data_IF_535982242745
#
_entry.id   IF_535982242745
#
_cell.length_a   1.000
_cell.length_b   1.000
_cell.length_c   1.000
_cell.angle_alpha   90.00
_cell.angle_beta   90.00
_cell.angle_gamma   90.00
#
_symmetry.space_group_name_H-M   'P 1'
#
loop_
_entity.id
_entity.type
_entity.pdbx_description
1 polymer ?
#
# COMPACT_ATOMS: atom_id res chain seq x y z
N UNK A 1 15.37 -8.92 36.15
CA UNK A 1 14.52 -9.74 36.35
C UNK A 1 13.67 -8.62 36.25
N UNK A 2 12.93 -8.68 35.29
CA UNK A 2 11.49 -7.44 35.20
C UNK A 2 10.53 -7.86 34.36
N UNK A 3 9.31 -8.72 35.12
CA UNK A 3 8.52 -9.02 34.34
C UNK A 3 7.33 -8.02 33.86
N UNK A 4 6.94 -8.64 31.94
CA UNK A 4 5.94 -7.77 31.90
C UNK A 4 4.79 -8.83 31.24
N UNK A 5 3.96 -9.36 32.00
CA UNK A 5 2.90 -9.68 31.53
C UNK A 5 1.76 -8.40 30.99
N UNK A 6 1.77 -8.34 29.79
CA UNK A 6 0.05 -7.85 29.31
C UNK A 6 -0.28 -8.94 28.19
N UNK A 7 -0.71 -9.82 28.10
CA UNK A 7 -2.01 -10.30 27.67
C UNK A 7 -2.19 -10.27 25.46
N UNK A 8 -2.28 -11.57 25.50
CA UNK A 8 -2.28 -12.03 24.08
C UNK A 8 -3.69 -10.87 23.72
N UNK A 9 -3.84 -10.55 22.82
CA UNK A 9 -4.91 -11.15 21.04
C UNK A 9 -4.69 -10.03 20.16
N UNK A 10 -4.11 -10.92 18.87
CA UNK A 10 -4.19 -10.09 17.62
C UNK A 10 -3.49 -8.82 17.14
N UNK A 11 -1.76 -9.18 17.50
CA UNK A 11 -0.95 -8.33 16.33
C UNK A 11 0.26 -9.22 15.23
N UNK A 12 -0.50 -9.95 14.79
CA UNK A 12 0.35 -11.16 13.80
C UNK A 12 0.78 -10.87 12.55
N UNK A 13 0.09 -9.75 11.38
CA UNK A 13 0.77 -9.61 10.37
C UNK A 13 1.26 -7.76 10.36
N UNK A 14 1.42 -7.31 11.57
CA UNK A 14 1.88 -6.18 11.95
C UNK A 14 3.25 -5.73 11.76
N UNK A 15 4.26 -7.30 12.48
CA UNK A 15 5.71 -7.04 13.24
C UNK A 15 6.49 -8.02 12.16
N UNK A 16 5.95 -8.39 11.13
CA UNK A 16 6.90 -9.60 10.01
C UNK A 16 7.37 -8.36 9.25
N UNK A 17 6.53 -7.22 9.09
CA UNK A 17 7.11 -6.39 7.92
C UNK A 17 8.06 -5.65 8.37
N UNK A 18 8.64 -5.27 9.31
CA UNK A 18 9.19 -4.55 10.05
C UNK A 18 11.01 -5.32 9.92
N UNK A 19 10.81 -6.84 9.89
CA UNK A 19 12.49 -7.74 9.60
C UNK A 19 12.90 -7.78 8.35
N UNK A 20 12.33 -6.89 7.24
CA UNK A 20 12.85 -7.33 5.63
C UNK A 20 13.64 -6.18 5.50
N UNK A 21 13.79 -5.43 6.60
CA UNK A 21 14.84 -3.96 6.20
C UNK A 21 16.37 -4.32 6.03
N UNK A 22 17.13 -5.39 6.12
CA UNK A 22 18.03 -5.94 6.13
C UNK A 22 18.93 -6.24 5.00
N UNK A 23 17.75 -6.65 3.76
CA UNK A 23 18.63 -6.52 2.35
C UNK A 23 18.22 -5.30 1.54
N UNK A 24 19.41 -5.14 0.53
CA UNK A 24 19.93 -3.87 -0.63
C UNK A 24 18.61 -3.58 -0.77
N UNK A 25 18.32 -2.20 -0.51
CA UNK A 25 17.65 -1.67 -1.30
C UNK A 25 17.89 -1.30 -2.84
N UNK A 26 16.82 -1.44 -3.88
CA UNK A 26 17.04 -1.44 -5.12
C UNK A 26 16.27 -0.19 -5.57
N UNK A 27 16.56 0.91 -6.54
CA UNK A 27 16.14 1.87 -7.05
C UNK A 27 14.86 1.06 -7.95
N UNK A 28 13.42 1.46 -8.10
CA UNK A 28 12.19 1.52 -8.61
C UNK A 28 11.35 2.76 -8.70
N UNK A 29 10.83 2.67 -9.87
CA UNK A 29 10.00 3.72 -10.17
C UNK A 29 8.75 3.26 -9.86
N UNK A 30 7.75 3.66 -9.84
CA UNK A 30 6.49 3.93 -9.47
C UNK A 30 5.80 4.70 -10.67
N UNK A 31 4.69 3.57 -11.78
CA UNK A 31 4.15 4.31 -12.53
C UNK A 31 2.53 4.64 -12.04
N UNK A 32 1.61 5.41 -12.31
CA UNK A 32 0.38 5.69 -12.01
C UNK A 32 -0.34 5.78 -12.62
N UNK A 33 0.28 5.92 -14.16
CA UNK A 33 -0.24 6.91 -15.25
C UNK A 33 -0.24 7.83 -15.16
N UNK A 34 -1.00 8.63 -14.19
CA UNK A 34 -0.61 10.39 -14.30
C UNK A 34 0.77 10.70 -13.48
N UNK A 35 1.28 9.71 -12.76
CA UNK A 35 2.18 10.58 -11.98
C UNK A 35 3.81 9.53 -11.90
N UNK A 36 4.76 9.38 -11.92
CA UNK A 36 6.29 8.84 -11.64
C UNK A 36 6.79 9.34 -10.53
N UNK A 37 7.39 8.24 -9.68
CA UNK A 37 7.91 8.45 -8.75
C UNK A 37 8.89 7.48 -8.31
N UNK A 38 10.10 8.10 -7.83
CA UNK A 38 11.30 7.22 -8.11
C UNK A 38 11.33 6.96 -6.29
N UNK A 39 11.58 5.57 -6.18
CA UNK A 39 11.55 4.79 -4.63
C UNK A 39 12.41 3.76 -4.23
N UNK A 40 13.15 3.50 -3.13
CA UNK A 40 13.85 2.66 -2.94
C UNK A 40 13.06 1.54 -1.90
N UNK A 41 13.74 0.35 -2.33
CA UNK A 41 12.81 -0.70 -1.53
C UNK A 41 13.31 -2.35 -2.10
N UNK A 42 12.96 -2.86 -1.41
CA UNK A 42 13.49 -4.40 -1.71
C UNK A 42 12.86 -5.28 -2.99
N UNK A 43 11.25 -5.12 -2.61
CA UNK A 43 10.76 -5.88 -3.66
C UNK A 43 9.69 -5.05 -4.41
N UNK A 44 9.28 -5.63 -5.36
CA UNK A 44 8.28 -4.74 -6.11
C UNK A 44 7.03 -4.69 -5.04
N UNK A 45 6.25 -5.57 -4.68
CA UNK A 45 4.95 -5.86 -4.13
C UNK A 45 5.25 -4.81 -2.43
N UNK A 46 6.40 -5.06 -2.36
CA UNK A 46 6.49 -4.37 -0.90
C UNK A 46 6.43 -2.89 -0.87
N UNK A 47 7.11 -2.65 -2.36
CA UNK A 47 7.16 -0.75 -2.60
C UNK A 47 5.82 -0.02 -2.96
N UNK A 48 4.77 -1.23 -3.77
CA UNK A 48 3.65 -1.03 -3.80
C UNK A 48 2.60 -0.89 -2.57
N UNK A 49 3.01 -2.01 -1.56
CA UNK A 49 2.30 -1.88 -0.39
C UNK A 49 2.54 -0.06 0.71
N UNK A 50 3.76 -0.58 0.47
CA UNK A 50 4.29 0.96 1.76
C UNK A 50 3.60 2.09 0.45
N UNK A 51 3.64 2.37 -0.69
CA UNK A 51 3.56 3.26 -1.05
C UNK A 51 1.65 3.40 -0.88
N UNK A 52 1.03 2.53 -0.98
CA UNK A 52 -0.75 2.51 -0.78
C UNK A 52 -1.01 2.77 0.68
N UNK A 53 -0.45 2.17 1.74
CA UNK A 53 -0.28 2.35 3.26
C UNK A 53 0.23 3.96 3.26
N UNK A 54 0.76 4.53 2.61
CA UNK A 54 1.20 5.92 3.36
C UNK A 54 0.30 6.84 2.43
N UNK A 55 -0.71 6.48 1.75
CA UNK A 55 -1.53 7.18 0.56
C UNK A 55 -2.76 7.30 1.28
N UNK A 56 -3.11 5.81 2.02
CA UNK A 56 -4.16 5.33 3.19
C UNK A 56 -4.07 6.45 3.81
N UNK A 57 -3.16 6.30 5.02
CA UNK A 57 -2.68 7.48 6.03
C UNK A 57 -3.38 8.62 5.64
N UNK A 58 -3.03 9.58 4.71
CA UNK A 58 -2.77 10.86 4.35
C UNK A 58 -4.63 11.01 4.42
N UNK A 59 -5.45 10.11 4.05
CA UNK A 59 -7.19 9.88 3.61
C UNK A 59 -7.91 10.09 4.79
N UNK A 60 -7.20 9.80 5.94
CA UNK A 60 -8.22 9.08 7.69
C UNK A 60 -8.27 10.82 8.15
N UNK A 61 -9.31 10.43 8.56
CA UNK A 61 -10.00 11.85 9.41
C UNK A 61 -10.89 12.91 8.94
N UNK A 62 -11.66 12.56 7.56
CA UNK A 62 -12.61 14.02 7.35
C UNK A 62 -14.05 12.79 7.54
N UNK A 63 -15.01 13.64 8.28
CA UNK A 63 -16.47 13.13 8.32
C UNK A 63 -17.34 14.19 7.22
N UNK A 64 -16.55 14.73 6.55
CA UNK A 64 -17.71 15.47 5.36
C UNK A 64 -17.34 13.99 4.29
N UNK A 65 -18.82 13.85 4.00
CA UNK A 65 -19.15 12.88 3.02
C UNK A 65 -19.13 13.31 1.54
N UNK A 66 -18.55 14.23 1.34
CA UNK A 66 -18.30 14.78 -0.20
C UNK A 66 -17.28 14.77 -0.51
N UNK A 67 -16.31 14.88 0.72
CA UNK A 67 -14.80 15.41 0.19
C UNK A 67 -14.73 13.44 0.22
N UNK A 68 -15.11 12.52 1.32
CA UNK A 68 -14.62 11.19 1.53
C UNK A 68 -14.93 10.78 0.29
N UNK A 69 -16.20 10.91 -0.78
CA UNK A 69 -16.65 10.43 -1.96
C UNK A 69 -15.09 10.66 -2.97
N UNK A 70 -15.05 11.75 -3.18
CA UNK A 70 -13.78 12.65 -4.06
C UNK A 70 -12.48 12.34 -3.61
N UNK A 71 -12.15 11.62 -2.47
CA UNK A 71 -11.24 11.14 -2.19
C UNK A 71 -11.25 9.59 -2.15
N UNK A 72 -11.88 8.66 -2.11
CA UNK A 72 -12.19 7.09 -2.82
C UNK A 72 -12.30 7.37 -4.31
N UNK A 73 -12.53 8.64 -5.13
CA UNK A 73 -12.37 8.51 -6.58
C UNK A 73 -11.05 8.66 -6.82
N UNK A 74 -10.41 9.64 -6.36
CA UNK A 74 -9.06 9.67 -6.59
C UNK A 74 -7.81 8.72 -6.11
N UNK A 75 -8.50 7.45 -5.68
CA UNK A 75 -7.32 6.70 -4.78
C UNK A 75 -7.12 5.82 -6.65
N UNK A 76 -6.15 5.25 -6.55
CA UNK A 76 -5.18 4.74 -7.96
C UNK A 76 -5.30 3.44 -7.57
N UNK A 77 -6.26 2.80 -9.38
CA UNK A 77 -6.59 1.57 -9.30
C UNK A 77 -5.42 0.64 -10.31
N UNK A 78 -5.39 1.09 -10.36
CA UNK A 78 -3.82 0.43 -11.14
C UNK A 78 -2.57 1.07 -10.43
N UNK A 79 -1.27 0.08 -9.83
CA UNK A 79 0.11 0.80 -9.87
C UNK A 79 0.97 -0.17 -10.37
N UNK A 80 2.00 0.36 -11.17
CA UNK A 80 3.03 -0.10 -11.80
C UNK A 80 4.09 0.12 -11.34
N UNK A 81 5.26 -0.70 -11.15
CA UNK A 81 6.49 -1.03 -10.45
C UNK A 81 7.36 -1.41 -11.24
N UNK A 82 7.72 -0.21 -11.92
CA UNK A 82 9.16 -0.61 -12.71
C UNK A 82 10.00 -0.87 -12.31
N UNK A 83 11.32 -1.65 -12.53
CA UNK A 83 12.23 -2.24 -11.88
C UNK A 83 13.37 -2.00 -12.76
N UNK A 84 14.61 -2.75 -13.10
CA UNK A 84 15.44 -2.59 -13.94
C UNK A 84 15.43 -3.51 -15.30
N UNK A 85 15.14 -4.94 -15.07
CA UNK A 85 14.58 -5.68 -15.24
C UNK A 85 12.96 -6.42 -16.25
N UNK A 86 12.31 -5.52 -15.06
CA UNK A 86 10.95 -6.33 -14.95
C UNK A 86 9.98 -5.32 -14.31
N UNK A 87 8.87 -5.07 -15.37
CA UNK A 87 8.30 -4.39 -14.92
C UNK A 87 6.89 -4.93 -13.74
N UNK A 88 6.04 -4.96 -12.74
CA UNK A 88 5.34 -5.72 -12.31
C UNK A 88 3.76 -4.79 -12.16
N UNK A 89 3.04 -5.17 -12.30
CA UNK A 89 1.49 -4.22 -12.33
C UNK A 89 0.68 -4.83 -11.56
N UNK A 90 0.08 -4.14 -10.72
CA UNK A 90 -1.15 -4.36 -9.59
C UNK A 90 -2.55 -4.07 -9.80
N UNK A 91 -3.65 -4.70 -9.66
CA UNK A 91 -4.70 -3.86 -9.61
C UNK A 91 -5.01 -3.66 -8.22
N UNK A 92 -5.26 -2.61 -7.47
CA UNK A 92 -5.75 -2.40 -6.45
C UNK A 92 -7.56 -2.14 -6.15
N UNK A 93 -7.80 -2.78 -5.71
CA UNK A 93 -9.03 -3.06 -5.22
C UNK A 93 -9.48 -2.45 -3.83
N UNK A 94 -10.35 -1.44 -3.93
CA UNK A 94 -10.45 -0.65 -2.56
C UNK A 94 -11.54 -1.02 -2.07
N UNK A 95 -11.83 -1.29 -0.97
CA UNK A 95 -12.96 -1.65 0.03
C UNK A 95 -12.92 -0.71 1.35
N UNK A 96 -14.68 0.45 1.08
CA UNK A 96 -14.69 0.63 2.21
C UNK A 96 -15.39 0.04 3.67
N UNK A 97 -14.62 0.36 4.97
CA UNK A 97 -14.84 -0.21 5.97
C UNK A 97 -15.07 1.04 7.07
N UNK A 98 -16.21 0.89 7.83
CA UNK A 98 -16.33 1.70 8.62
C UNK A 98 -18.42 1.51 9.03
N UNK A 99 -18.55 0.83 10.15
CA UNK A 99 -20.01 0.82 10.35
C UNK A 99 -20.34 1.99 11.69
N UNK A 100 -19.59 2.50 12.10
CA UNK A 100 -19.46 3.81 13.36
C UNK A 100 -19.26 5.09 13.06
N UNK A 101 -19.29 6.16 14.08
CA UNK A 101 -19.73 7.38 13.57
C UNK A 101 -18.15 8.13 12.51
N UNK A 102 -17.48 7.05 11.73
CA UNK A 102 -16.70 7.79 10.60
C UNK A 102 -16.81 6.64 9.67
N UNK A 103 -18.36 6.57 9.24
CA UNK A 103 -18.33 5.70 7.62
C UNK A 103 -17.90 5.75 6.57
N UNK A 104 -16.90 4.90 6.08
CA UNK A 104 -16.70 5.34 4.86
C UNK A 104 -15.40 5.53 5.09
N UNK A 105 -14.65 6.15 6.29
CA UNK A 105 -13.45 7.00 6.21
C UNK A 105 -12.06 5.75 6.24
N UNK A 106 -12.44 4.39 6.18
CA UNK A 106 -11.57 3.58 6.49
C UNK A 106 -11.37 2.81 4.80
N UNK A 107 -10.47 2.93 4.33
CA UNK A 107 -9.96 2.25 2.87
C UNK A 107 -9.34 1.05 2.68
N UNK A 108 -9.74 -0.18 3.13
CA UNK A 108 -8.95 -1.19 2.68
C UNK A 108 -8.69 -1.29 1.07
N UNK A 109 -7.90 -2.06 1.40
CA UNK A 109 -7.23 -2.58 -0.18
C UNK A 109 -6.59 -4.21 -0.01
N UNK A 110 -6.48 -4.42 -1.48
CA UNK A 110 -6.36 -5.64 -1.76
C UNK A 110 -5.27 -5.41 -3.04
N UNK A 111 -4.50 -6.55 -3.14
CA UNK A 111 -3.69 -6.54 -4.66
C UNK A 111 -3.80 -7.77 -5.44
N UNK A 112 -4.09 -7.62 -6.51
CA UNK A 112 -3.96 -8.48 -7.72
C UNK A 112 -3.18 -8.42 -8.55
N UNK A 113 -2.17 -9.45 -8.91
CA UNK A 113 -0.73 -9.16 -9.26
C UNK A 113 -1.69 -9.66 -10.98
N UNK A 114 -1.52 -8.80 -11.64
CA UNK A 114 -0.76 -8.27 -13.13
C UNK A 114 -0.34 -9.29 -14.09
N UNK A 115 -0.55 -9.89 -15.12
CA UNK A 115 0.82 -10.69 -15.86
C UNK A 115 1.68 -9.74 -15.96
N UNK A 116 2.92 -10.13 -16.00
CA UNK A 116 4.26 -9.59 -15.78
C UNK A 116 4.52 -9.34 -17.43
N UNK A 117 5.17 -8.05 -17.15
CA UNK A 117 5.65 -7.58 -18.57
C UNK A 117 6.86 -7.48 -18.45
N UNK A 118 8.04 -8.04 -19.14
CA UNK A 118 9.49 -8.73 -18.86
C UNK A 118 9.84 -7.77 -20.17
N UNK A 119 10.82 -6.71 -19.97
CA UNK A 119 11.16 -5.81 -20.58
C UNK A 119 11.93 -7.03 -21.66
N UNK A 120 11.80 -7.30 -22.98
CA UNK A 120 13.01 -8.34 -23.96
C UNK A 120 13.67 -6.56 -24.53
N UNK A 121 14.79 -6.67 -23.75
CA UNK A 121 15.84 -6.08 -24.32
C UNK A 121 16.63 -6.59 -25.65
#
# INVERSE_FOLDING_TARGET
>A
MCSFYYLSVALHPFVEFYLVYAMGKRKFTIDLGNEKIEVEGHQHKNVAIKYLMKRRRSLIMTRDKEKVELLYENVPKIISIIGGHLTKSYQVNWEREGTTEFEGSRFVFTLTELPDQKIIA
#
